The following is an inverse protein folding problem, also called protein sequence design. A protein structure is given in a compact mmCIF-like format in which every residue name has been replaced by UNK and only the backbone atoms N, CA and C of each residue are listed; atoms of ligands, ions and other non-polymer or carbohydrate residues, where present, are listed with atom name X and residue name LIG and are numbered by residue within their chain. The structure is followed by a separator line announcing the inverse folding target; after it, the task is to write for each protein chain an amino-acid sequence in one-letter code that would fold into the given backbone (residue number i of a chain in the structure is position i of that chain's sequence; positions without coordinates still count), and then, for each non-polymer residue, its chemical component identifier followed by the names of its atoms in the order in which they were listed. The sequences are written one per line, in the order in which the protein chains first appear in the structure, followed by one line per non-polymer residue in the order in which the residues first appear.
data_IF_572892341662
#
_entry.id   IF_572892341662
#
_cell.length_a   1.000
_cell.length_b   1.000
_cell.length_c   1.000
_cell.angle_alpha   90.00
_cell.angle_beta   90.00
_cell.angle_gamma   90.00
#
_symmetry.space_group_name_H-M   'P 1'
#
loop_
_entity.id
_entity.type
_entity.pdbx_description
1 polymer ?
#
# COMPACT_ATOMS: atom_id res chain seq x y z
N UNK A 1 -21.93 8.32 -10.03
CA UNK A 1 -21.20 9.14 -10.29
C UNK A 1 -19.70 9.61 -9.63
N UNK A 2 -18.88 8.80 -10.03
CA UNK A 2 -17.55 8.50 -10.38
C UNK A 2 -16.82 9.83 -10.34
N UNK A 3 -16.12 9.98 -8.80
CA UNK A 3 -15.27 11.48 -8.95
C UNK A 3 -13.77 11.27 -9.60
N UNK A 4 -13.59 11.55 -10.81
CA UNK A 4 -12.08 11.33 -11.11
C UNK A 4 -10.98 12.26 -10.05
N UNK A 5 -10.53 11.37 -9.31
CA UNK A 5 -9.46 12.30 -8.39
C UNK A 5 -8.42 13.00 -9.40
N UNK A 6 -8.21 13.89 -9.77
CA UNK A 6 -7.03 15.14 -10.32
C UNK A 6 -6.40 15.57 -9.03
N UNK A 7 -4.61 14.83 -9.18
CA UNK A 7 -4.06 15.50 -8.50
C UNK A 7 -3.93 17.44 -8.90
N UNK A 8 -4.22 18.05 -7.88
CA UNK A 8 -4.19 19.72 -8.31
C UNK A 8 -3.50 20.33 -7.17
N UNK A 9 -2.58 19.95 -6.62
CA UNK A 9 -1.81 20.88 -6.15
C UNK A 9 -0.46 21.00 -7.08
N UNK A 10 0.08 21.95 -6.79
CA UNK A 10 1.18 22.39 -7.59
C UNK A 10 2.89 21.46 -7.22
N UNK A 11 3.27 20.75 -8.01
CA UNK A 11 4.66 20.52 -8.17
C UNK A 11 5.55 21.42 -7.26
N UNK A 12 5.75 20.56 -6.06
CA UNK A 12 6.89 21.67 -4.89
C UNK A 12 7.65 22.21 -6.38
N UNK A 13 8.42 23.41 -5.92
CA UNK A 13 9.28 24.23 -6.51
C UNK A 13 11.20 23.26 -6.35
N UNK A 14 11.68 22.77 -7.60
CA UNK A 14 12.61 22.30 -7.51
C UNK A 14 13.71 23.32 -6.83
N UNK A 15 13.55 23.50 -5.77
CA UNK A 15 14.93 23.55 -5.06
C UNK A 15 16.21 22.94 -5.18
N UNK A 16 17.13 23.32 -6.03
CA UNK A 16 18.74 21.78 -6.08
C UNK A 16 18.73 21.70 -4.49
N UNK A 17 18.22 21.01 -3.92
CA UNK A 17 19.12 20.43 -2.90
C UNK A 17 20.30 19.59 -2.84
N UNK A 18 21.31 19.96 -1.96
CA UNK A 18 22.64 19.29 -2.72
C UNK A 18 22.68 17.87 -2.33
N UNK A 19 23.36 17.05 -3.02
CA UNK A 19 23.94 15.82 -3.06
C UNK A 19 23.94 14.88 -1.48
N UNK A 20 24.50 15.93 -0.70
CA UNK A 20 24.68 15.67 0.54
C UNK A 20 23.36 16.43 1.43
N UNK A 21 22.64 16.64 1.11
CA UNK A 21 21.17 16.98 1.98
C UNK A 21 20.37 15.85 1.81
N UNK A 22 20.19 15.61 0.77
CA UNK A 22 19.43 14.16 -0.15
C UNK A 22 20.05 13.12 0.89
N UNK A 23 20.96 13.01 0.44
CA UNK A 23 21.64 11.46 1.34
C UNK A 23 21.38 11.68 2.99
N UNK A 24 21.46 12.94 3.53
CA UNK A 24 21.20 12.55 4.73
C UNK A 24 19.24 12.76 5.01
N UNK A 25 18.78 13.14 4.45
CA UNK A 25 17.15 12.57 4.38
C UNK A 25 17.06 11.28 4.16
N UNK A 26 18.31 10.73 3.35
CA UNK A 26 17.78 9.40 3.21
C UNK A 26 17.90 8.48 4.46
N UNK A 27 19.25 8.58 4.98
CA UNK A 27 20.22 7.81 5.93
C UNK A 27 18.87 8.10 7.23
N UNK A 28 17.93 9.41 7.11
CA UNK A 28 17.57 9.51 8.74
C UNK A 28 16.39 8.48 8.11
N UNK A 29 15.72 8.00 7.28
CA UNK A 29 14.68 7.28 6.94
C UNK A 29 14.84 5.75 7.93
N UNK A 30 16.57 5.32 7.67
CA UNK A 30 17.20 4.09 8.37
C UNK A 30 18.10 4.24 9.84
N UNK A 31 17.62 5.42 10.20
CA UNK A 31 18.01 5.60 11.46
C UNK A 31 19.90 5.38 11.49
N UNK A 32 20.13 6.03 10.23
CA UNK A 32 21.92 6.05 10.31
C UNK A 32 22.28 7.24 10.10
N UNK A 33 22.12 8.56 11.21
CA UNK A 33 22.24 9.78 11.21
C UNK A 33 24.03 9.91 11.22
N UNK A 34 24.50 8.89 11.79
CA UNK A 34 26.22 9.25 12.03
C UNK A 34 26.84 8.30 11.15
N UNK A 35 26.86 8.00 10.33
CA UNK A 35 27.58 6.99 8.98
C UNK A 35 28.52 8.63 8.39
N UNK A 36 30.02 7.83 8.47
CA UNK A 36 30.96 8.91 7.59
C UNK A 36 30.46 9.44 6.38
N UNK A 37 30.83 10.35 6.15
CA UNK A 37 30.63 10.71 4.46
C UNK A 37 31.19 10.41 3.70
N UNK A 38 30.70 9.28 3.13
CA UNK A 38 30.81 8.98 1.51
C UNK A 38 31.26 9.84 0.69
N UNK A 39 32.34 9.65 0.51
CA UNK A 39 33.13 9.96 -0.86
C UNK A 39 32.20 10.41 -2.11
N UNK A 40 31.75 11.81 -2.26
CA UNK A 40 31.30 12.07 -3.28
C UNK A 40 31.91 11.09 -4.70
N UNK A 41 31.01 10.07 -5.05
CA UNK A 41 31.01 8.97 -6.01
C UNK A 41 30.95 9.86 -7.27
N UNK A 42 32.21 10.44 -8.25
CA UNK A 42 32.12 10.46 -9.73
C UNK A 42 31.12 9.09 -10.25
N UNK A 43 30.24 9.20 -11.07
CA UNK A 43 29.07 7.79 -11.43
C UNK A 43 29.52 7.87 -12.58
N UNK A 44 30.31 9.19 -13.60
CA UNK A 44 30.32 8.92 -14.81
C UNK A 44 32.15 8.42 -14.85
N UNK A 45 32.53 8.56 -13.93
CA UNK A 45 34.03 8.12 -13.84
C UNK A 45 34.14 6.04 -13.84
N UNK A 46 32.91 6.22 -12.71
CA UNK A 46 32.85 5.02 -12.02
C UNK A 46 32.24 4.35 -13.24
N UNK A 47 31.39 4.56 -13.64
CA UNK A 47 31.19 3.66 -15.01
C UNK A 47 31.78 3.62 -16.62
N UNK A 48 32.58 4.40 -16.75
CA UNK A 48 33.85 4.56 -17.33
C UNK A 48 34.84 3.65 -17.07
N UNK A 49 35.07 3.21 -15.77
CA UNK A 49 35.64 1.95 -15.43
C UNK A 49 35.22 1.07 -15.79
N UNK A 50 34.17 1.10 -15.30
CA UNK A 50 33.50 -0.63 -15.20
C UNK A 50 33.16 -1.33 -16.44
N UNK A 51 33.04 0.22 -17.65
CA UNK A 51 32.91 -1.09 -19.04
C UNK A 51 34.33 -1.16 -19.50
N UNK A 52 36.01 -0.54 -19.07
CA UNK A 52 36.85 -1.02 -19.17
C UNK A 52 37.36 -2.50 -18.65
N UNK A 53 37.04 -2.46 -17.39
CA UNK A 53 37.06 -3.76 -16.32
C UNK A 53 36.53 -4.54 -17.37
N UNK A 54 35.29 -4.60 -17.62
CA UNK A 54 34.48 -5.51 -18.71
C UNK A 54 34.85 -6.03 -19.79
N UNK A 55 35.94 -5.28 -20.66
CA UNK A 55 36.40 -5.58 -21.80
C UNK A 55 38.18 -6.32 -21.63
N UNK A 56 38.51 -6.05 -20.39
CA UNK A 56 39.49 -6.50 -20.12
C UNK A 56 39.49 -8.01 -19.61
N UNK A 57 38.49 -8.73 -19.30
CA UNK A 57 38.07 -10.04 -18.97
C UNK A 57 37.89 -11.39 -19.80
N UNK A 58 37.65 -11.15 -21.15
CA UNK A 58 37.64 -11.45 -22.53
C UNK A 58 38.67 -13.18 -22.15
N UNK A 59 39.69 -13.55 -21.76
CA UNK A 59 40.84 -14.15 -21.65
C UNK A 59 41.37 -14.73 -20.38
N UNK A 60 40.40 -15.74 -19.15
CA UNK A 60 41.27 -17.11 -19.21
C UNK A 60 40.03 -17.96 -18.23
N UNK A 61 40.21 -18.99 -18.29
CA UNK A 61 39.65 -20.07 -18.25
C UNK A 61 39.39 -20.40 -16.53
N UNK A 62 38.31 -21.30 -16.03
CA UNK A 62 37.51 -20.79 -15.40
C UNK A 62 37.32 -21.80 -13.78
N UNK A 63 37.01 -20.72 -12.85
CA UNK A 63 36.87 -20.99 -11.47
C UNK A 63 36.16 -20.04 -10.63
N UNK A 64 35.36 -20.73 -9.51
CA UNK A 64 34.33 -19.92 -9.24
C UNK A 64 33.63 -19.91 -9.88
N UNK A 65 32.13 -20.11 -10.25
CA UNK A 65 30.62 -19.53 -10.07
C UNK A 65 30.33 -19.31 -8.61
N UNK A 66 30.84 -18.14 -8.41
CA UNK A 66 30.30 -17.11 -7.15
C UNK A 66 28.61 -17.31 -7.60
N UNK A 67 27.65 -18.10 -7.36
CA UNK A 67 26.37 -18.68 -7.33
C UNK A 67 25.88 -17.13 -7.07
N UNK A 68 25.84 -16.44 -8.44
CA UNK A 68 25.20 -15.00 -8.49
C UNK A 68 23.72 -15.87 -8.42
N UNK A 69 22.92 -15.57 -7.38
CA UNK A 69 21.78 -15.81 -6.76
C UNK A 69 21.12 -14.62 -7.57
N UNK A 70 20.41 -15.45 -8.82
CA UNK A 70 19.56 -14.97 -9.74
C UNK A 70 18.95 -13.75 -8.77
N UNK A 71 18.09 -12.82 -8.97
CA UNK A 71 17.48 -11.85 -8.53
C UNK A 71 16.16 -12.31 -8.62
N UNK A 72 15.92 -13.10 -7.21
CA UNK A 72 14.44 -14.19 -7.88
C UNK A 72 13.42 -13.33 -8.84
N UNK A 73 13.05 -13.46 -9.83
CA UNK A 73 12.17 -12.59 -10.25
C UNK A 73 11.03 -12.38 -9.68
N UNK A 74 10.52 -11.52 -9.13
CA UNK A 74 9.71 -10.86 -8.53
C UNK A 74 8.64 -10.49 -9.49
N UNK A 75 7.63 -11.17 -9.78
CA UNK A 75 6.79 -11.26 -10.71
C UNK A 75 5.32 -9.70 -9.88
N UNK A 76 6.10 -9.12 -9.83
CA UNK A 76 5.22 -8.02 -8.99
C UNK A 76 3.87 -7.45 -10.08
N UNK A 77 3.81 -7.49 -10.98
CA UNK A 77 2.39 -7.64 -11.68
C UNK A 77 1.66 -8.61 -11.42
N UNK A 78 2.03 -10.20 -11.24
CA UNK A 78 1.17 -11.10 -11.21
C UNK A 78 0.98 -11.22 -9.23
N UNK A 79 1.85 -10.32 -8.77
CA UNK A 79 1.67 -10.45 -6.98
C UNK A 79 0.60 -9.06 -6.85
N UNK A 80 0.60 -8.26 -7.54
CA UNK A 80 -0.34 -7.06 -7.58
C UNK A 80 -1.87 -7.50 -7.91
N UNK A 81 -1.70 -8.50 -9.52
CA UNK A 81 -3.25 -8.85 -9.66
C UNK A 81 -3.56 -9.84 -8.44
N UNK A 82 -2.97 -10.77 -8.50
CA UNK A 82 -3.23 -11.58 -6.72
C UNK A 82 -3.25 -10.52 -5.78
N UNK A 83 -3.57 -9.68 -5.09
CA UNK A 83 -3.79 -8.62 -4.30
C UNK A 83 -5.36 -7.87 -4.63
N UNK A 84 -5.20 -7.67 -5.77
CA UNK A 84 -6.87 -6.80 -5.98
C UNK A 84 -7.84 -8.28 -6.22
N UNK A 85 -7.34 -9.45 -6.88
CA UNK A 85 -8.68 -10.33 -6.64
C UNK A 85 -8.92 -10.71 -5.12
N UNK A 86 -7.84 -10.86 -4.33
CA UNK A 86 -8.39 -11.23 -2.91
C UNK A 86 -8.91 -9.72 -1.97
N UNK A 87 -8.74 -8.44 -2.39
CA UNK A 87 -9.05 -7.55 -1.94
C UNK A 87 -10.52 -7.12 -2.26
N UNK A 88 -10.68 -7.62 -3.66
CA UNK A 88 -12.36 -7.54 -4.11
C UNK A 88 -12.89 -8.51 -3.77
N UNK A 89 -12.62 -9.59 -3.56
CA UNK A 89 -12.97 -11.19 -2.66
C UNK A 89 -13.19 -10.49 -1.36
N UNK A 90 -12.35 -9.91 -0.62
CA UNK A 90 -12.50 -9.51 0.67
C UNK A 90 -13.93 -8.69 0.78
N UNK A 91 -13.95 -7.69 0.17
CA UNK A 91 -15.24 -6.71 0.07
C UNK A 91 -16.33 -7.27 -0.57
N UNK A 92 -16.54 -8.08 -0.97
CA UNK A 92 -17.60 -9.20 -1.65
C UNK A 92 -18.30 -9.52 0.16
N UNK A 93 -17.27 -10.42 0.52
CA UNK A 93 -17.53 -10.59 1.67
C UNK A 93 -18.35 -9.94 3.25
N UNK A 94 -17.56 -8.96 3.01
CA UNK A 94 -17.98 -7.68 3.74
C UNK A 94 -18.82 -6.80 3.21
N UNK A 95 -19.16 -6.44 2.26
CA UNK A 95 -20.73 -6.15 1.92
C UNK A 95 -21.36 -7.35 2.03
N UNK A 96 -21.50 -8.31 1.99
CA UNK A 96 -22.73 -9.35 2.39
C UNK A 96 -23.10 -9.83 4.00
N UNK A 97 -21.69 -9.74 4.40
CA UNK A 97 -22.01 -9.61 6.63
C UNK A 97 -23.01 -8.51 6.44
N UNK A 98 -22.84 -7.28 5.72
CA UNK A 98 -22.97 -5.78 6.41
C UNK A 98 -24.95 -5.92 5.77
N UNK A 99 -25.11 -6.41 4.92
CA UNK A 99 -26.53 -6.71 4.24
C UNK A 99 -27.02 -7.74 4.92
N UNK A 100 -26.61 -8.75 5.69
CA UNK A 100 -27.23 -9.75 6.48
C UNK A 100 -27.60 -9.08 8.05
N UNK A 101 -26.75 -8.03 8.72
CA UNK A 101 -26.91 -7.38 9.73
C UNK A 101 -27.79 -6.03 9.64
N UNK A 102 -27.99 -5.76 8.35
CA UNK A 102 -29.30 -4.80 7.89
C UNK A 102 -30.32 -5.25 7.82
N UNK A 103 -30.51 -6.64 7.50
CA UNK A 103 -31.81 -7.48 7.21
C UNK A 103 -31.89 -7.71 8.89
N UNK A 104 -31.26 -8.10 10.06
CA UNK A 104 -31.43 -8.57 11.24
C UNK A 104 -31.92 -7.17 11.63
N UNK A 105 -31.60 -6.68 11.67
CA UNK A 105 -32.13 -5.08 12.17
C UNK A 105 -33.33 -4.63 11.55
N UNK A 106 -33.44 -4.86 10.76
CA UNK A 106 -34.88 -4.17 10.06
C UNK A 106 -35.93 -5.13 10.86
N UNK A 107 -35.90 -6.66 10.67
CA UNK A 107 -36.44 -7.68 12.06
C UNK A 107 -36.75 -7.40 13.38
N UNK A 108 -36.01 -6.66 13.76
CA UNK A 108 -35.93 -6.44 15.18
C UNK A 108 -36.81 -4.69 15.11
N UNK A 109 -36.66 -4.28 14.26
CA UNK A 109 -37.46 -3.31 14.05
C UNK A 109 -39.42 -3.12 13.93
N UNK A 110 -39.30 -4.53 13.26
CA UNK A 110 -40.08 -4.80 12.98
C UNK A 110 -41.08 -5.65 14.68
N UNK A 111 -40.33 -6.16 15.04
CA UNK A 111 -40.54 -7.00 16.52
C UNK A 111 -40.85 -6.27 17.16
N UNK A 112 -40.21 -5.01 17.70
CA UNK A 112 -40.66 -3.61 18.09
C UNK A 112 -41.76 -2.75 17.67
N UNK A 113 -42.03 -2.47 16.46
CA UNK A 113 -43.10 -2.04 15.98
C UNK A 113 -44.62 -2.87 16.40
N UNK A 114 -44.62 -4.11 16.51
CA UNK A 114 -45.86 -4.96 17.21
C UNK A 114 -45.96 -4.70 18.21
N UNK A 115 -44.81 -4.59 19.19
CA UNK A 115 -44.50 -4.50 20.33
C UNK A 115 -45.04 -3.51 21.02
N UNK A 116 -44.29 -2.41 20.38
CA UNK A 116 -45.23 -0.80 20.31
C UNK A 116 -46.80 -0.68 20.62
N UNK A 117 -47.45 -1.47 19.28
CA UNK A 117 -49.00 -1.35 19.00
C UNK A 117 -49.45 -1.87 20.21
N UNK A 118 -49.25 -2.81 21.05
CA UNK A 118 -49.71 -3.86 21.66
C UNK A 118 -49.76 -2.91 23.21
N UNK A 119 -48.89 -2.10 23.38
CA UNK A 119 -48.32 -1.76 24.51
C UNK A 119 -49.74 0.10 24.28
N UNK A 120 -49.83 0.74 22.98
CA UNK A 120 -50.53 1.59 22.91
C UNK A 120 -51.93 1.28 23.06
N UNK A 121 -52.29 -0.17 22.53
CA UNK A 121 -53.40 -0.77 22.79
C UNK A 121 -54.07 -0.79 24.53
N UNK A 122 -53.00 -1.48 25.16
CA UNK A 122 -53.28 -1.16 26.65
C UNK A 122 -53.36 -0.18 27.67
N UNK A 123 -52.63 0.96 26.60
CA UNK A 123 -52.65 2.28 27.70
C UNK A 123 -54.16 3.28 26.92
N UNK A 124 -54.55 2.66 26.04
CA UNK A 124 -55.94 3.10 25.48
C UNK A 124 -57.05 2.09 25.97
N UNK A 125 -56.87 1.09 26.68
CA UNK A 125 -57.68 0.25 27.46
C UNK A 125 -58.06 0.77 28.83
N UNK A 126 -56.84 1.28 29.40
CA UNK A 126 -56.65 1.82 30.56
C UNK A 126 -56.99 3.56 30.85
N UNK A 127 -57.05 4.52 29.74
CA UNK A 127 -57.81 5.51 29.69
C UNK A 127 -59.72 5.53 29.93
N UNK A 128 -59.84 4.37 29.15
CA UNK A 128 -61.33 3.64 29.26
C UNK A 128 -62.00 3.33 30.38
N UNK A 129 -61.11 3.10 31.29
CA UNK A 129 -61.41 2.62 33.12
C UNK A 129 -61.77 3.50 34.01
#
# INVERSE_FOLDING_TARGET
MSKTWNFVQPLDDVKPTSSHEERAKIAALFHKQDEKPIEEVDYVAAFEQQKKESESKEVQTPESKVKQNQPKKVNITSDYKQHLADTITQNNKDISACQKQIEELHQLIDEKKIQNKKLQAISVAIDDL
#
